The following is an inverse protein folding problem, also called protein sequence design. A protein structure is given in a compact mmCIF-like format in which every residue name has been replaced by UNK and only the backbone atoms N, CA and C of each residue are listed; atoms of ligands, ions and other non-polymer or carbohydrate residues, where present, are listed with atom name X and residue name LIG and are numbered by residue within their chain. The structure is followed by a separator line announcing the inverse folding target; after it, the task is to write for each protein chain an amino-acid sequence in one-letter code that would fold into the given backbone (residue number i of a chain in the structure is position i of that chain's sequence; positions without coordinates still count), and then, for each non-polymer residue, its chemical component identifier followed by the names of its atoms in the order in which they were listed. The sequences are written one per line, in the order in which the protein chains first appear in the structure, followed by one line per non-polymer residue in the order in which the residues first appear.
data_IF_924683622692
#
_entry.id   IF_924683622692
#
_cell.length_a   1.000
_cell.length_b   1.000
_cell.length_c   1.000
_cell.angle_alpha   90.00
_cell.angle_beta   90.00
_cell.angle_gamma   90.00
#
_symmetry.space_group_name_H-M   'P 1'
#
loop_
_entity.id
_entity.type
_entity.pdbx_description
1 polymer ?
#
# COMPACT_ATOMS: atom_id res chain seq x y z
N UNK A 1 -3.62 -6.60 -4.60
CA UNK A 1 -3.61 -6.33 -3.17
C UNK A 1 -2.70 -7.10 -2.54
N UNK A 2 -2.29 -8.44 -2.95
CA UNK A 2 -2.14 -9.74 -2.54
C UNK A 2 -0.47 -9.04 -2.81
N UNK A 3 0.15 -8.94 -3.73
CA UNK A 3 1.50 -8.23 -4.12
C UNK A 3 1.88 -7.17 -2.95
N UNK A 4 1.10 -6.21 -3.23
CA UNK A 4 1.27 -4.99 -2.24
C UNK A 4 1.45 -5.56 -0.77
N UNK A 5 0.56 -6.11 0.07
CA UNK A 5 0.93 -7.08 1.43
C UNK A 5 1.91 -7.91 1.55
N UNK A 6 2.19 -8.59 0.20
CA UNK A 6 3.41 -9.51 0.38
C UNK A 6 4.58 -8.78 0.75
N UNK A 7 4.67 -8.10 -0.31
CA UNK A 7 5.67 -6.84 -0.52
C UNK A 7 5.84 -5.96 1.13
N UNK A 8 4.99 -5.21 1.36
CA UNK A 8 5.62 -4.40 2.34
C UNK A 8 5.44 -5.89 3.88
N UNK A 9 4.94 -6.53 3.97
CA UNK A 9 5.34 -7.66 4.85
C UNK A 9 6.32 -8.12 4.77
N UNK A 10 7.12 -8.00 3.24
CA UNK A 10 8.19 -8.98 3.44
C UNK A 10 9.58 -7.72 3.73
N UNK A 11 9.06 -6.20 3.30
CA UNK A 11 9.89 -4.88 3.69
C UNK A 11 9.73 -4.51 5.12
N UNK A 12 8.60 -4.62 5.75
CA UNK A 12 8.99 -4.62 6.69
C UNK A 12 9.43 -5.05 8.22
N UNK A 13 9.76 -6.93 7.66
CA UNK A 13 10.32 -8.36 8.00
C UNK A 13 11.64 -7.41 7.91
N UNK A 14 12.21 -7.49 6.92
CA UNK A 14 13.50 -6.84 6.29
C UNK A 14 13.93 -5.47 6.97
N UNK A 15 13.29 -4.33 7.35
CA UNK A 15 13.61 -3.47 8.10
C UNK A 15 13.58 -3.73 9.84
N UNK A 16 13.23 -4.21 10.08
CA UNK A 16 12.85 -4.55 11.69
C UNK A 16 12.90 -5.88 12.33
N UNK A 17 13.02 -7.52 11.42
CA UNK A 17 13.63 -8.30 12.14
C UNK A 17 14.72 -9.25 10.64
N UNK A 18 15.65 -8.37 10.37
CA UNK A 18 16.50 -9.07 8.94
C UNK A 18 16.84 -10.34 9.73
N UNK A 19 17.25 -10.69 10.85
CA UNK A 19 17.77 -11.69 11.16
C UNK A 19 16.83 -12.70 11.08
N UNK A 20 15.72 -12.90 11.31
CA UNK A 20 14.35 -14.10 11.07
C UNK A 20 14.09 -13.95 9.69
N UNK A 21 14.72 -13.29 8.59
CA UNK A 21 14.52 -13.73 7.61
C UNK A 21 15.16 -14.85 7.06
N UNK A 22 14.48 -15.68 5.85
CA UNK A 22 15.20 -16.39 5.75
C UNK A 22 15.70 -16.52 4.01
N UNK A 23 16.79 -15.71 4.09
CA UNK A 23 17.13 -15.14 2.76
C UNK A 23 17.76 -16.12 2.05
N UNK A 24 18.29 -17.41 2.87
CA UNK A 24 18.68 -18.83 1.63
C UNK A 24 17.48 -19.13 0.68
N UNK A 25 16.14 -19.38 1.88
CA UNK A 25 15.44 -20.10 0.36
C UNK A 25 14.94 -19.19 -0.11
N UNK A 26 15.02 -17.92 0.10
CA UNK A 26 14.19 -16.98 -1.27
C UNK A 26 15.25 -16.28 -2.60
N UNK A 27 16.44 -17.57 -2.58
CA UNK A 27 16.63 -17.34 -4.03
C UNK A 27 17.28 -16.03 -4.35
N UNK A 28 17.41 -15.52 -5.38
CA UNK A 28 17.42 -14.07 -5.95
C UNK A 28 17.39 -13.07 -4.91
N UNK A 29 15.68 -13.26 -4.72
CA UNK A 29 15.38 -12.00 -4.05
C UNK A 29 16.18 -11.70 -2.69
N UNK A 30 16.19 -13.27 -1.46
CA UNK A 30 16.78 -13.19 -0.46
C UNK A 30 18.57 -12.21 -0.76
N UNK A 31 18.96 -13.25 -1.99
CA UNK A 31 20.19 -12.38 -1.95
C UNK A 31 20.80 -10.98 -2.25
N UNK A 32 19.49 -10.48 -3.20
CA UNK A 32 19.33 -8.69 -3.35
C UNK A 32 19.15 -8.33 -1.53
N UNK A 33 17.78 -8.72 -0.76
CA UNK A 33 17.56 -8.00 0.18
C UNK A 33 18.72 -8.59 1.20
N UNK A 34 19.30 -9.31 1.47
CA UNK A 34 20.51 -9.20 2.32
C UNK A 34 21.39 -8.68 2.12
N UNK A 35 21.81 -7.96 0.88
CA UNK A 35 22.85 -7.05 0.43
C UNK A 35 22.33 -5.83 0.88
N UNK A 36 21.21 -5.60 0.51
CA UNK A 36 20.37 -4.40 0.74
C UNK A 36 20.81 -3.91 2.39
N UNK A 37 20.73 -5.17 2.98
CA UNK A 37 20.30 -4.70 4.57
C UNK A 37 21.76 -4.57 5.07
N UNK A 38 22.77 -5.63 4.27
CA UNK A 38 24.28 -5.85 4.94
C UNK A 38 24.82 -4.08 4.46
N UNK A 39 24.69 -3.53 3.26
CA UNK A 39 25.71 -2.17 3.04
C UNK A 39 24.39 -1.25 2.93
N UNK A 40 23.45 -1.27 2.40
CA UNK A 40 22.62 0.10 2.34
C UNK A 40 20.99 -0.19 3.44
N UNK A 41 21.15 -0.44 4.63
CA UNK A 41 20.43 -0.59 6.20
C UNK A 41 19.84 0.97 5.85
N UNK A 42 19.90 1.92 6.10
CA UNK A 42 19.63 3.43 6.28
C UNK A 42 18.94 3.71 5.19
N UNK A 43 19.10 3.62 3.92
CA UNK A 43 18.54 3.73 2.89
C UNK A 43 16.39 2.49 2.69
N UNK A 44 16.66 1.59 3.89
CA UNK A 44 15.26 0.61 3.80
C UNK A 44 14.70 0.87 4.85
N UNK A 45 15.75 1.78 5.67
CA UNK A 45 14.79 2.66 6.77
C UNK A 45 14.25 3.36 6.93
N UNK A 46 14.65 4.33 5.97
CA UNK A 46 14.02 5.41 5.41
C UNK A 46 12.96 5.49 4.45
N UNK A 47 13.48 4.33 3.50
CA UNK A 47 12.30 4.04 2.41
C UNK A 47 10.89 3.72 3.26
N UNK A 48 11.19 2.83 3.84
CA UNK A 48 9.95 2.46 4.90
C UNK A 48 9.34 3.22 4.98
N UNK A 49 9.56 4.46 5.84
CA UNK A 49 8.92 5.45 6.71
C UNK A 49 8.05 6.40 5.25
N UNK A 50 8.97 6.45 4.14
CA UNK A 50 8.54 7.47 2.64
C UNK A 50 7.55 6.21 2.35
N UNK A 51 7.41 4.92 2.45
CA UNK A 51 6.50 3.95 1.77
C UNK A 51 5.18 4.50 2.13
N UNK A 52 4.86 4.55 3.50
CA UNK A 52 3.91 4.52 4.48
C UNK A 52 3.68 5.81 4.33
N UNK A 53 4.32 7.02 4.07
CA UNK A 53 3.81 8.60 3.99
C UNK A 53 3.37 8.65 2.72
N UNK A 54 4.07 8.11 1.14
CA UNK A 54 2.94 7.75 0.00
C UNK A 54 2.16 6.91 0.03
N UNK A 55 2.00 6.20 0.82
CA UNK A 55 0.44 5.13 0.88
C UNK A 55 -0.79 6.44 1.79
N UNK A 56 -0.44 7.53 2.63
CA UNK A 56 -0.71 8.04 3.46
C UNK A 56 -1.31 9.29 2.46
N UNK A 57 -0.32 9.80 1.43
CA UNK A 57 -0.95 10.68 0.61
C UNK A 57 -1.84 10.26 -0.40
N UNK A 58 -1.74 8.96 -1.11
CA UNK A 58 -2.96 8.04 -1.84
C UNK A 58 -4.76 8.10 -1.11
N UNK A 59 -3.84 7.74 -0.02
CA UNK A 59 -5.34 7.45 1.25
C UNK A 59 -6.05 8.94 1.05
N UNK A 60 -5.34 10.10 1.11
CA UNK A 60 -5.73 11.33 1.47
C UNK A 60 -6.53 11.75 0.00
N UNK A 61 -5.70 11.41 -1.18
CA UNK A 61 -6.78 11.23 -2.43
C UNK A 61 -7.36 11.24 -3.14
N UNK A 62 -7.31 9.83 -2.55
CA UNK A 62 -9.02 8.30 -2.86
C UNK A 62 -10.23 9.65 -2.26
N UNK A 63 -9.70 10.41 -0.73
CA UNK A 63 -10.88 10.93 -0.61
C UNK A 63 -11.32 12.18 -1.37
N UNK A 64 -10.59 12.66 -1.78
CA UNK A 64 -11.01 13.74 -2.81
C UNK A 64 -11.48 13.07 -4.13
N UNK A 65 -11.17 12.01 -4.79
CA UNK A 65 -11.34 11.20 -5.63
C UNK A 65 -13.14 11.04 -5.32
N UNK A 66 -13.00 10.06 -4.31
CA UNK A 66 -14.44 9.41 -3.97
C UNK A 66 -15.30 10.91 -3.95
N UNK A 67 -14.66 12.37 -3.57
CA UNK A 67 -15.74 13.53 -3.39
C UNK A 67 -16.16 13.68 -4.76
N UNK A 68 -14.94 13.71 -5.87
CA UNK A 68 -15.40 14.00 -7.34
C UNK A 68 -15.97 13.33 -8.15
N UNK A 69 -16.14 11.97 -7.68
CA UNK A 69 -16.74 10.86 -8.18
C UNK A 69 -18.35 10.97 -7.51
N UNK A 70 -18.61 11.84 -6.29
CA UNK A 70 -20.16 12.10 -6.20
C UNK A 70 -20.24 10.79 -5.00
N UNK A 71 -19.39 10.20 -4.07
CA UNK A 71 -19.28 9.09 -3.34
C UNK A 71 -19.76 10.14 -2.04
N UNK A 72 -20.77 10.23 -1.44
CA UNK A 72 -20.95 10.73 -0.62
C UNK A 72 -21.24 10.38 0.55
N UNK A 73 -21.22 8.78 0.78
CA UNK A 73 -21.13 8.21 1.84
C UNK A 73 -20.50 8.22 2.89
N UNK A 74 -20.01 8.61 4.29
CA UNK A 74 -18.77 8.62 4.87
C UNK A 74 -18.07 7.63 5.51
N UNK A 75 -19.27 6.34 5.03
CA UNK A 75 -18.78 4.92 5.50
C UNK A 75 -17.74 4.66 4.38
N UNK A 76 -18.76 4.83 2.89
CA UNK A 76 -17.85 3.82 1.59
C UNK A 76 -16.73 5.26 1.31
N UNK A 77 -16.27 6.08 1.65
CA UNK A 77 -14.91 7.32 1.46
C UNK A 77 -13.96 6.64 3.10
N UNK A 78 -14.30 6.52 4.00
CA UNK A 78 -13.48 5.66 4.90
C UNK A 78 -13.13 4.27 4.97
N UNK A 79 -14.21 3.13 3.49
CA UNK A 79 -13.42 2.24 3.44
C UNK A 79 -12.53 2.33 2.35
N UNK A 80 -12.86 3.29 1.25
CA UNK A 80 -12.12 3.46 -0.06
C UNK A 80 -10.79 4.75 0.57
N UNK A 81 -10.47 4.97 1.93
CA UNK A 81 -9.58 5.51 2.52
C UNK A 81 -8.61 4.83 3.27
N UNK A 82 -9.36 3.58 4.20
CA UNK A 82 -8.40 2.45 4.63
C UNK A 82 -8.18 1.35 3.67
N UNK A 83 -8.30 1.24 2.55
CA UNK A 83 -8.17 0.43 1.34
C UNK A 83 -6.86 0.91 1.03
N UNK A 84 -7.14 1.77 0.31
CA UNK A 84 -6.40 3.13 -0.37
C UNK A 84 -5.29 3.20 0.49
N UNK A 85 -5.14 3.29 2.17
CA UNK A 85 -3.91 3.53 2.93
C UNK A 85 -3.64 2.17 2.93
N UNK A 86 -4.00 0.83 2.92
CA UNK A 86 -3.10 -0.49 2.97
C UNK A 86 -2.55 -1.02 2.24
N UNK A 87 -3.39 -0.41 0.68
CA UNK A 87 -2.59 -1.32 -0.52
C UNK A 87 -2.04 -0.29 -1.95
N UNK A 88 -2.13 1.35 -1.32
CA UNK A 88 -1.39 2.10 -2.10
C UNK A 88 -2.26 2.13 -3.27
N UNK A 89 -1.33 2.44 -4.30
CA UNK A 89 -1.81 2.35 -6.19
C UNK A 89 -2.75 1.16 -6.44
N UNK A 90 -2.65 0.41 -5.95
CA UNK A 90 -3.62 -1.19 -6.21
C UNK A 90 -4.55 -0.50 -6.14
N UNK A 91 -4.94 -0.10 -4.86
CA UNK A 91 -6.72 0.42 -4.55
C UNK A 91 -6.89 1.65 -5.37
N UNK A 92 -6.00 2.67 -5.16
CA UNK A 92 -6.12 3.91 -5.91
C UNK A 92 -6.38 3.62 -7.53
N UNK A 93 -6.22 2.82 -8.09
CA UNK A 93 -6.11 2.75 -9.38
C UNK A 93 -7.61 1.63 -9.76
N UNK A 94 -8.02 1.34 -8.73
CA UNK A 94 -9.34 0.90 -8.67
C UNK A 94 -10.44 1.70 -8.17
N UNK A 95 -10.17 2.78 -7.57
CA UNK A 95 -11.07 3.69 -7.52
C UNK A 95 -11.26 4.72 -8.29
N UNK A 96 -9.78 5.32 -9.35
CA UNK A 96 -9.91 5.83 -10.64
C UNK A 96 -10.58 5.02 -11.72
N UNK A 97 -10.86 3.87 -11.64
CA UNK A 97 -11.43 3.19 -12.49
C UNK A 97 -12.91 2.93 -12.30
N UNK A 98 -13.29 3.15 -11.47
CA UNK A 98 -14.89 3.06 -10.87
C UNK A 98 -15.19 4.70 -11.36
N UNK A 99 -16.73 3.63 -12.01
CA UNK A 99 -17.79 4.69 -12.66
C UNK A 99 -18.69 4.62 -11.72
N UNK A 100 -19.30 5.55 -10.98
CA UNK A 100 -20.49 5.33 -9.94
C UNK A 100 -21.56 5.29 -10.84
N UNK A 101 -21.82 4.06 -11.07
CA UNK A 101 -23.43 3.86 -11.57
C UNK A 101 -24.47 4.37 -10.80
N UNK A 102 -25.90 4.76 -12.15
CA UNK A 102 -26.57 4.93 -11.28
C UNK A 102 -27.47 4.34 -10.99
N UNK A 103 -27.35 3.83 -10.19
CA UNK A 103 -28.17 2.52 -9.09
C UNK A 103 -29.15 3.67 -8.83
N UNK A 104 -30.50 4.03 -9.47
CA UNK A 104 -31.82 4.32 -8.72
C UNK A 104 -31.91 4.33 -7.37
N UNK A 105 -32.33 5.42 -6.87
CA UNK A 105 -32.79 5.11 -5.08
C UNK A 105 -33.26 3.67 -5.16
N UNK A 106 -33.43 2.39 -4.58
CA UNK A 106 -33.68 1.21 -4.03
C UNK A 106 -34.45 2.40 -2.92
N UNK A 107 -35.75 2.38 -2.99
CA UNK A 107 -36.84 3.45 -1.97
C UNK A 107 -37.24 2.22 -1.11
#
# INVERSE_FOLDING_TARGET
MLVVTVSLSFFTWTVFWPQDVPYSSLGPLGALAKHCVDYHYPVLYYGWFLTWLIHLFEALFALKVCSDKGIDSTSTRLLWFAQTFLFGFASLGLLLKYKPGGRSKRQ
#
